data_IF_010200394750
#
_entry.id   IF_010200394750
#
_cell.length_a   1.000
_cell.length_b   1.000
_cell.length_c   1.000
_cell.angle_alpha   90.00
_cell.angle_beta   90.00
_cell.angle_gamma   90.00
#
_symmetry.space_group_name_H-M   'P 1'
#
loop_
_entity.id
_entity.type
_entity.pdbx_description
1 polymer ?
#
# COMPACT_ATOMS: atom_id res chain seq x y z
N UNK A 1 -22.43 14.13 -1.82
CA UNK A 1 -20.95 14.17 -1.64
C UNK A 1 -20.01 13.44 -1.29
N UNK A 2 -20.16 11.86 -1.43
CA UNK A 2 -19.60 11.24 -1.22
C UNK A 2 -17.93 11.40 -1.59
N UNK A 3 -16.91 11.87 -1.05
CA UNK A 3 -15.61 11.89 -1.14
C UNK A 3 -15.39 10.73 -1.92
N UNK A 4 -15.07 9.88 -2.38
CA UNK A 4 -14.84 8.74 -2.90
C UNK A 4 -13.03 8.79 -2.31
N UNK A 5 -12.63 7.84 -1.74
CA UNK A 5 -11.15 8.00 -1.55
C UNK A 5 -10.50 7.58 -2.75
N UNK A 6 -10.23 8.35 -3.64
CA UNK A 6 -9.74 8.54 -4.93
C UNK A 6 -8.06 8.10 -4.09
N UNK A 7 -7.92 6.82 -4.49
CA UNK A 7 -6.05 6.55 -3.55
C UNK A 7 -5.17 7.60 -4.03
N UNK A 8 -4.56 8.46 -3.13
CA UNK A 8 -3.62 9.03 -3.33
C UNK A 8 -2.23 8.48 -4.62
N UNK A 9 -2.13 8.96 -5.44
CA UNK A 9 -0.86 8.75 -6.63
C UNK A 9 -0.92 7.74 -7.66
N UNK A 10 -2.28 7.22 -8.13
CA UNK A 10 -3.41 6.93 -8.77
C UNK A 10 -3.15 7.68 -10.31
N UNK A 11 -3.37 8.68 -10.42
CA UNK A 11 -3.73 9.76 -11.41
C UNK A 11 -2.48 9.12 -12.62
N UNK A 12 -1.47 9.26 -12.30
CA UNK A 12 -0.15 9.23 -13.35
C UNK A 12 0.70 8.01 -13.11
N UNK A 13 1.71 7.76 -14.10
CA UNK A 13 2.90 7.20 -14.07
C UNK A 13 4.03 7.37 -13.08
N UNK A 14 3.72 9.02 -13.03
CA UNK A 14 4.98 9.96 -12.65
C UNK A 14 4.29 9.78 -11.35
N UNK A 15 3.39 9.79 -10.69
CA UNK A 15 3.06 10.17 -9.38
C UNK A 15 3.18 8.67 -8.48
N UNK A 16 2.53 7.49 -9.19
CA UNK A 16 2.86 5.82 -9.13
C UNK A 16 4.49 6.07 -8.40
N UNK A 17 5.51 5.91 -9.62
CA UNK A 17 6.67 6.22 -9.03
C UNK A 17 6.92 7.04 -7.93
N UNK A 18 6.71 7.87 -7.96
CA UNK A 18 6.86 8.86 -6.92
C UNK A 18 6.10 8.22 -5.36
N UNK A 19 5.08 7.62 -5.70
CA UNK A 19 4.64 7.13 -4.26
C UNK A 19 5.48 6.17 -3.55
N UNK A 20 6.04 4.99 -4.82
CA UNK A 20 7.22 4.16 -4.06
C UNK A 20 8.27 5.01 -4.10
N UNK A 21 8.93 5.76 -4.01
CA UNK A 21 10.05 6.54 -3.76
C UNK A 21 9.81 6.78 -2.20
N UNK A 22 8.65 7.67 -2.16
CA UNK A 22 8.26 8.46 -0.82
C UNK A 22 7.86 7.30 0.31
N UNK A 23 7.70 6.04 -0.13
CA UNK A 23 7.35 4.61 0.62
C UNK A 23 8.12 4.35 1.16
N UNK A 24 9.37 4.05 0.29
CA UNK A 24 10.88 3.87 0.50
C UNK A 24 11.74 4.46 1.38
N UNK A 25 11.53 5.86 0.76
CA UNK A 25 12.02 6.92 1.99
C UNK A 25 11.80 6.79 3.31
N UNK A 26 10.00 6.62 3.48
CA UNK A 26 9.66 6.46 4.84
C UNK A 26 9.92 5.54 5.82
N UNK A 27 9.74 4.51 5.21
CA UNK A 27 10.17 3.10 5.80
C UNK A 27 11.80 3.20 5.76
N UNK A 28 12.97 3.97 5.12
CA UNK A 28 13.97 4.31 5.89
C UNK A 28 14.28 5.35 7.02
N UNK A 29 13.30 6.20 6.56
CA UNK A 29 13.28 6.97 8.11
C UNK A 29 12.77 6.54 9.12
N UNK A 30 11.86 5.78 9.29
CA UNK A 30 11.22 5.54 10.26
C UNK A 30 12.03 3.86 10.90
N UNK A 31 12.82 3.33 10.49
CA UNK A 31 13.59 2.23 10.62
C UNK A 31 15.12 3.42 11.21
N UNK A 32 15.38 4.27 10.32
CA UNK A 32 17.17 5.19 11.20
C UNK A 32 16.65 5.71 12.46
N UNK A 33 15.34 6.34 12.65
CA UNK A 33 15.03 7.28 13.52
C UNK A 33 14.40 6.37 14.85
N UNK A 34 14.25 4.86 14.47
CA UNK A 34 13.80 3.90 15.83
C UNK A 34 15.13 3.31 16.37
N UNK A 35 15.98 2.99 15.21
CA UNK A 35 17.38 3.00 16.26
C UNK A 35 18.25 3.36 16.90
N UNK A 36 18.28 5.03 15.73
CA UNK A 36 18.73 6.22 16.78
C UNK A 36 17.86 6.44 17.95
N UNK A 37 16.56 5.95 17.80
CA UNK A 37 16.01 6.01 19.76
C UNK A 37 16.43 5.32 20.61
N UNK A 38 16.15 4.09 20.13
CA UNK A 38 17.26 2.53 21.04
C UNK A 38 18.64 3.21 21.54
N UNK A 39 19.25 3.96 20.45
CA UNK A 39 20.81 3.66 20.79
C UNK A 39 21.08 4.92 21.78
N UNK A 40 19.72 6.51 21.73
CA UNK A 40 19.91 7.51 22.95
C UNK A 40 19.52 6.73 24.04
N UNK A 41 18.65 6.35 23.97
CA UNK A 41 17.53 5.76 25.34
C UNK A 41 18.73 5.04 26.10
N UNK A 42 19.56 3.71 25.37
CA UNK A 42 20.70 2.83 25.90
C UNK A 42 21.68 3.55 26.89
N UNK A 43 22.50 4.69 25.83
CA UNK A 43 23.74 5.54 26.28
C UNK A 43 23.35 6.38 27.55
N UNK A 44 22.35 7.44 27.31
CA UNK A 44 21.77 8.47 28.07
C UNK A 44 20.76 7.55 28.99
N UNK A 45 20.69 5.82 29.12
CA UNK A 45 19.55 5.69 30.00
C UNK A 45 20.01 6.03 31.74
N UNK A 46 21.24 5.87 31.61
CA UNK A 46 21.45 6.34 33.32
C UNK A 46 20.76 8.10 33.44
N UNK A 47 21.10 9.16 32.51
CA UNK A 47 20.61 10.38 33.05
C UNK A 47 18.73 10.23 32.57
N UNK A 48 18.75 9.04 31.84
CA UNK A 48 16.94 9.42 31.69
C UNK A 48 16.33 8.44 32.93
N UNK A 49 17.24 7.24 33.62
CA UNK A 49 16.07 7.04 35.09
C UNK A 49 16.93 7.73 36.20
N UNK A 50 18.03 8.60 35.91
CA UNK A 50 18.00 9.44 37.37
C UNK A 50 17.11 11.15 36.89
N UNK A 51 16.86 11.32 35.95
CA UNK A 51 15.30 11.93 36.02
C UNK A 51 14.44 11.35 36.49
N UNK A 52 14.16 10.08 36.24
CA UNK A 52 12.46 9.83 36.60
C UNK A 52 12.82 8.67 37.17
N UNK A 53 13.74 9.10 38.61
CA UNK A 53 13.92 8.84 39.87
C UNK A 53 12.78 9.34 41.01
N UNK A 54 12.14 10.49 40.17
CA UNK A 54 11.11 11.37 41.48
C UNK A 54 9.84 10.33 40.88
N UNK A 55 9.75 9.53 39.79
CA UNK A 55 8.95 8.53 39.83
C UNK A 55 8.55 7.32 39.30
N UNK A 56 7.58 6.78 39.77
CA UNK A 56 7.49 5.37 38.18
C UNK A 56 7.34 5.36 37.49
N UNK A 57 6.27 6.08 37.20
CA UNK A 57 5.31 6.38 36.01
C UNK A 57 6.36 6.81 34.98
N UNK A 58 7.19 7.20 35.15
CA UNK A 58 8.79 8.20 34.22
C UNK A 58 9.55 6.97 33.77
N UNK A 59 9.84 5.64 34.46
CA UNK A 59 11.02 4.68 34.10
C UNK A 59 10.01 4.04 33.51
N UNK A 60 8.47 3.42 33.76
CA UNK A 60 7.93 2.62 33.21
C UNK A 60 7.39 3.82 31.59
N UNK A 61 7.45 4.78 31.44
CA UNK A 61 7.64 5.41 30.05
C UNK A 61 8.62 4.98 29.74
N UNK A 62 9.77 5.27 29.47
CA UNK A 62 11.47 5.20 29.37
C UNK A 62 11.61 3.56 28.85
N UNK A 63 10.97 2.70 29.56
CA UNK A 63 10.52 1.26 29.30
C UNK A 63 9.76 1.13 27.93
N UNK A 64 8.53 1.33 27.51
CA UNK A 64 7.51 1.66 26.86
C UNK A 64 8.22 2.41 25.49
N UNK A 65 9.19 3.25 25.86
CA UNK A 65 9.29 3.87 24.33
C UNK A 65 10.63 3.06 23.70
N UNK A 66 11.61 2.39 24.78
CA UNK A 66 12.23 1.21 24.18
C UNK A 66 12.01 0.32 23.66
N UNK A 67 10.74 -0.33 23.99
CA UNK A 67 10.35 -1.58 23.46
C UNK A 67 9.49 -0.91 22.26
N UNK A 68 8.66 0.22 22.19
CA UNK A 68 8.27 0.73 21.01
C UNK A 68 9.19 0.94 19.97
N UNK A 69 10.69 1.30 20.19
CA UNK A 69 10.84 1.97 19.37
C UNK A 69 12.30 0.74 18.67
N UNK A 70 12.14 -0.56 19.15
CA UNK A 70 12.78 -1.61 18.99
C UNK A 70 11.77 -2.73 18.25
N UNK A 71 10.19 -2.49 18.78
CA UNK A 71 9.53 -3.26 17.89
C UNK A 71 9.49 -2.50 16.41
N UNK A 72 8.96 -1.25 15.77
CA UNK A 72 9.28 -0.17 15.04
C UNK A 72 10.20 -0.18 14.20
N UNK A 73 11.70 -0.74 14.52
CA UNK A 73 12.91 -0.72 13.84
C UNK A 73 12.73 -2.65 13.54
N UNK A 74 11.99 -3.41 14.36
CA UNK A 74 12.07 -4.69 13.72
C UNK A 74 10.92 -5.38 12.64
N UNK A 75 10.05 -4.17 12.67
CA UNK A 75 8.81 -4.43 11.81
C UNK A 75 9.73 -3.18 10.42
N UNK A 76 10.05 -2.31 10.55
CA UNK A 76 10.31 -1.59 9.33
C UNK A 76 11.85 -2.24 9.07
N UNK A 77 12.66 -3.09 9.31
CA UNK A 77 14.03 -3.35 8.88
C UNK A 77 13.39 -4.17 7.81
N UNK A 78 12.49 -4.78 7.19
CA UNK A 78 12.64 -5.80 5.89
C UNK A 78 11.80 -4.05 5.11
N UNK A 79 11.62 -3.50 5.07
CA UNK A 79 10.87 -1.57 4.39
C UNK A 79 12.29 -1.32 4.47
N UNK A 80 13.10 -1.31 5.27
CA UNK A 80 14.44 -0.51 5.17
C UNK A 80 15.37 -0.97 3.81
N UNK A 81 15.59 -2.47 3.89
CA UNK A 81 16.38 -3.38 3.25
C UNK A 81 15.74 -3.00 2.15
N UNK A 82 14.49 -2.98 1.64
CA UNK A 82 13.79 -2.61 0.55
C UNK A 82 13.93 -2.02 -0.06
N UNK A 83 14.59 -0.55 0.71
CA UNK A 83 14.51 0.78 0.42
C UNK A 83 16.09 0.96 -0.06
N UNK A 84 16.95 0.39 0.79
CA UNK A 84 18.19 0.19 0.35
C UNK A 84 18.84 -0.37 -0.77
N UNK A 85 17.68 -1.38 -1.21
CA UNK A 85 18.06 -2.38 -2.25
C UNK A 85 17.50 -1.26 -3.70
N UNK A 86 16.60 -1.02 -3.65
CA UNK A 86 16.18 0.31 -4.42
C UNK A 86 17.35 1.13 -4.39
N UNK A 87 17.81 1.85 -3.87
CA UNK A 87 19.03 2.90 -4.17
C UNK A 87 20.36 2.05 -4.41
N UNK A 88 20.61 0.98 -4.23
CA UNK A 88 21.44 0.34 -4.95
C UNK A 88 21.57 -0.32 -6.07
N UNK A 89 20.12 -0.74 -6.67
CA UNK A 89 19.38 -0.61 -8.01
C UNK A 89 20.36 0.69 -8.75
N UNK A 90 19.27 1.63 -8.30
CA UNK A 90 19.14 3.26 -9.09
C UNK A 90 20.61 3.24 -8.77
N UNK A 91 21.22 3.72 -8.18
CA UNK A 91 22.96 3.33 -8.24
C UNK A 91 23.57 2.70 -9.52
N UNK A 92 23.32 1.75 -9.48
CA UNK A 92 23.75 0.79 -10.29
C UNK A 92 24.18 0.80 -11.64
N UNK A 93 21.92 1.43 -12.07
CA UNK A 93 21.65 1.76 -12.80
C UNK A 93 22.10 3.08 -13.70
N UNK A 94 22.36 3.87 -12.85
CA UNK A 94 22.82 5.55 -13.00
C UNK A 94 24.38 4.83 -13.70
N UNK A 95 25.19 3.87 -13.03
CA UNK A 95 26.41 3.51 -13.77
C UNK A 95 26.90 2.64 -14.43
N UNK A 96 25.22 1.51 -15.01
CA UNK A 96 25.86 1.18 -15.92
C UNK A 96 25.45 1.13 -17.81
N UNK A 97 26.19 0.92 -18.52
CA UNK A 97 26.39 1.11 -19.54
C UNK A 97 24.88 0.60 -20.46
N UNK A 98 24.67 -0.18 -20.01
CA UNK A 98 23.27 -0.99 -20.49
C UNK A 98 21.93 -1.09 -19.05
N UNK A 99 21.23 0.00 -18.64
CA UNK A 99 20.24 0.05 -17.85
C UNK A 99 19.07 -1.05 -17.69
N UNK A 100 18.99 -1.39 -19.11
CA UNK A 100 18.14 -2.58 -19.76
C UNK A 100 18.15 -3.49 -18.71
N UNK A 101 19.41 -4.14 -19.11
CA UNK A 101 19.99 -5.50 -18.91
C UNK A 101 20.25 -5.40 -17.57
N UNK A 102 20.66 -4.66 -16.96
CA UNK A 102 20.26 -4.74 -15.53
C UNK A 102 19.30 -4.85 -14.69
N UNK A 103 17.95 -4.38 -15.10
CA UNK A 103 16.74 -4.47 -14.93
C UNK A 103 16.21 -5.53 -15.36
N UNK A 104 16.47 -6.33 -16.17
CA UNK A 104 16.11 -7.76 -16.71
C UNK A 104 16.55 -8.61 -15.86
N UNK A 105 18.16 -7.88 -15.06
CA UNK A 105 18.96 -9.05 -14.26
C UNK A 105 18.05 -9.35 -12.88
N UNK A 106 17.26 -7.92 -12.32
CA UNK A 106 16.94 -8.04 -11.06
C UNK A 106 15.62 -8.57 -11.22
N UNK A 107 14.96 -8.20 -12.46
CA UNK A 107 13.19 -8.65 -12.59
C UNK A 107 13.49 -10.88 -12.41
N UNK A 108 14.51 -10.91 -12.91
CA UNK A 108 15.13 -12.14 -12.74
C UNK A 108 15.05 -12.81 -11.67
N UNK A 109 15.90 -12.19 -10.38
CA UNK A 109 15.90 -12.49 -9.38
C UNK A 109 14.42 -12.45 -8.09
N UNK A 110 13.50 -11.80 -9.34
CA UNK A 110 12.10 -11.87 -8.17
C UNK A 110 11.37 -12.99 -9.47
N UNK A 111 11.46 -14.10 -8.60
CA UNK A 111 11.12 -15.97 -9.16
C UNK A 111 10.18 -16.42 -8.07
N UNK A 112 9.10 -15.78 -8.14
CA UNK A 112 8.34 -16.73 -7.47
C UNK A 112 6.55 -16.04 -7.93
N UNK A 113 6.44 -16.55 -8.71
CA UNK A 113 5.01 -16.31 -9.72
C UNK A 113 3.95 -16.59 -8.78
N UNK A 114 3.24 -16.17 -7.83
CA UNK A 114 2.61 -16.22 -7.21
C UNK A 114 0.96 -15.46 -7.83
N UNK A 115 0.01 -15.97 -7.33
CA UNK A 115 -1.57 -15.19 -7.21
C UNK A 115 -1.33 -14.37 -6.64
N UNK A 116 -1.31 -12.63 -6.43
CA UNK A 116 -1.60 -11.40 -6.06
C UNK A 116 -2.97 -11.26 -5.55
N UNK A 117 -2.51 -9.90 -4.90
CA UNK A 117 -3.70 -9.47 -4.45
C UNK A 117 -5.40 -9.41 -5.51
N UNK A 118 -6.45 -9.26 -4.68
CA UNK A 118 -7.55 -9.20 -5.99
C UNK A 118 -8.73 -7.99 -4.98
N UNK A 119 -9.32 -7.92 -6.18
CA UNK A 119 -10.96 -6.80 -5.78
C UNK A 119 -11.78 -6.96 -6.09
N UNK A 120 -12.63 -6.61 -5.37
CA UNK A 120 -14.47 -6.80 -6.23
C UNK A 120 -14.79 -4.90 -6.56
N UNK A 121 -15.29 -5.13 -7.77
CA UNK A 121 -15.47 -3.78 -8.61
C UNK A 121 -17.20 -3.58 -7.95
N UNK A 122 -17.66 -2.69 -8.37
CA UNK A 122 -18.95 -2.10 -7.98
C UNK A 122 -19.44 -2.73 -9.44
N UNK A 123 -18.92 -2.34 -10.28
CA UNK A 123 -19.78 -2.34 -12.08
C UNK A 123 -19.10 -3.78 -12.13
N UNK A 124 -19.30 -4.38 -13.38
CA UNK A 124 -18.49 -5.68 -13.83
C UNK A 124 -18.14 -4.75 -15.53
N UNK A 125 -16.62 -5.07 -15.30
CA UNK A 125 -15.81 -5.17 -16.79
C UNK A 125 -16.02 -6.01 -17.43
N UNK A 126 -16.30 -5.28 -18.76
CA UNK A 126 -16.64 -6.30 -19.95
C UNK A 126 -16.05 -5.99 -21.34
N UNK A 127 -15.67 -7.04 -22.28
CA UNK A 127 -15.53 -6.30 -23.56
C UNK A 127 -16.59 -5.80 -24.49
N UNK A 128 -16.78 -5.24 -25.62
CA UNK A 128 -18.03 -5.56 -26.51
C UNK A 128 -17.68 -6.68 -27.75
N UNK A 129 -16.56 -7.27 -27.66
CA UNK A 129 -16.60 -8.30 -28.37
C UNK A 129 -16.53 -9.31 -27.80
N UNK A 130 -16.81 -9.52 -26.16
CA UNK A 130 -16.44 -10.81 -25.44
C UNK A 130 -15.40 -11.41 -25.20
N UNK A 131 -14.25 -10.83 -25.73
CA UNK A 131 -13.24 -11.43 -25.36
C UNK A 131 -12.68 -10.96 -23.98
N UNK A 132 -11.65 -11.93 -23.15
CA UNK A 132 -11.17 -11.99 -21.71
C UNK A 132 -10.68 -10.64 -21.77
N UNK A 133 -10.58 -10.56 -20.70
CA UNK A 133 -10.22 -8.71 -20.02
C UNK A 133 -8.75 -9.21 -19.53
N UNK A 134 -7.63 -9.35 -20.20
CA UNK A 134 -6.42 -9.49 -19.28
C UNK A 134 -5.27 -8.18 -19.96
N UNK A 135 -4.33 -7.79 -18.92
CA UNK A 135 -3.38 -6.75 -19.75
C UNK A 135 -1.99 -7.32 -18.70
N UNK A 136 -1.30 -7.82 -19.89
CA UNK A 136 0.27 -8.47 -19.42
C UNK A 136 0.73 -7.32 -19.36
N UNK A 137 1.79 -7.47 -18.13
CA UNK A 137 2.51 -5.98 -17.73
C UNK A 137 3.81 -6.60 -18.40
N UNK A 138 4.35 -5.75 -19.52
CA UNK A 138 5.79 -6.11 -19.36
C UNK A 138 5.92 -4.83 -20.46
N UNK A 139 7.86 -4.50 -20.49
CA UNK A 139 8.55 -3.80 -21.24
C UNK A 139 9.46 -4.54 -21.50
N UNK A 140 10.77 -3.19 -22.14
CA UNK A 140 11.71 -4.10 -22.87
C UNK A 140 12.97 -4.80 -21.71
N UNK A 141 12.67 -4.81 -20.67
CA UNK A 141 13.18 -5.70 -19.69
C UNK A 141 12.93 -7.08 -19.63
N UNK A 142 11.57 -7.12 -19.24
CA UNK A 142 10.74 -8.78 -19.37
C UNK A 142 9.04 -8.51 -19.12
N UNK A 143 9.18 -9.53 -18.46
CA UNK A 143 7.56 -9.78 -17.72
C UNK A 143 7.54 -9.67 -16.41
N UNK A 144 6.55 -9.03 -15.60
CA UNK A 144 6.16 -8.37 -14.51
C UNK A 144 4.87 -8.91 -13.98
N UNK A 145 4.00 -9.94 -14.87
CA UNK A 145 2.87 -10.47 -13.97
C UNK A 145 1.78 -9.95 -15.67
N UNK A 146 0.49 -10.28 -14.93
CA UNK A 146 -0.42 -9.30 -15.51
C UNK A 146 -2.06 -9.26 -14.69
N UNK A 147 -2.86 -8.55 -15.05
CA UNK A 147 -4.03 -7.69 -14.75
C UNK A 147 -4.62 -8.82 -15.42
N UNK A 148 -5.88 -10.04 -14.68
CA UNK A 148 -6.79 -10.61 -14.74
C UNK A 148 -7.82 -10.09 -14.47
N UNK A 149 -9.09 -9.83 -15.55
CA UNK A 149 -10.67 -9.43 -15.28
C UNK A 149 -11.53 -10.26 -15.39
N UNK A 150 -11.93 -10.65 -14.54
CA UNK A 150 -13.12 -11.31 -15.10
C UNK A 150 -14.63 -10.73 -14.06
N UNK A 151 -15.30 -10.52 -14.94
CA UNK A 151 -15.99 -9.25 -14.73
C UNK A 151 -15.85 -8.22 -13.05
N UNK A 152 -16.57 -8.59 -12.43
CA UNK A 152 -16.35 -7.49 -11.46
C UNK A 152 -14.75 -8.06 -10.37
N UNK A 153 -14.43 -9.23 -10.54
CA UNK A 153 -13.11 -9.01 -9.91
C UNK A 153 -11.79 -8.94 -10.93
N UNK A 154 -10.94 -7.82 -10.38
CA UNK A 154 -9.73 -7.67 -10.67
C UNK A 154 -8.64 -8.69 -9.70
N UNK A 155 -7.85 -8.87 -10.40
CA UNK A 155 -6.37 -9.78 -9.56
C UNK A 155 -5.00 -9.55 -10.19
N UNK A 156 -4.40 -9.48 -9.34
CA UNK A 156 -2.81 -9.54 -10.21
C UNK A 156 -2.42 -10.76 -9.99
N UNK A 157 -2.08 -11.33 -11.08
CA UNK A 157 -1.09 -13.04 -11.59
C UNK A 157 -0.20 -12.57 -11.48
N UNK A 158 0.68 -14.08 -11.63
CA UNK A 158 1.53 -14.45 -11.97
C UNK A 158 2.56 -13.39 -11.55
N UNK A 159 2.80 -12.56 -10.63
CA UNK A 159 3.65 -11.61 -10.05
C UNK A 159 4.90 -12.02 -8.87
N UNK A 160 5.98 -11.65 -9.06
CA UNK A 160 6.52 -11.98 -7.89
C UNK A 160 6.14 -11.16 -6.61
N UNK A 161 5.95 -10.55 -6.58
CA UNK A 161 4.70 -9.44 -5.47
C UNK A 161 3.82 -8.82 -5.71
N UNK A 162 3.07 -9.81 -5.08
CA UNK A 162 1.61 -8.52 -5.21
C UNK A 162 1.63 -6.98 -5.23
N UNK A 163 0.40 -6.78 -5.73
CA UNK A 163 0.28 -5.03 -5.21
C UNK A 163 -1.02 -4.40 -5.59
N UNK A 164 -1.71 -3.96 -4.28
CA UNK A 164 -3.08 -3.51 -4.57
C UNK A 164 -3.14 -2.25 -4.91
N UNK A 165 -1.68 -1.43 -4.64
CA UNK A 165 -1.81 -0.24 -5.31
C UNK A 165 -1.68 -0.25 -7.25
N UNK A 166 -1.16 -1.20 -7.79
CA UNK A 166 -1.49 -1.93 -9.12
C UNK A 166 -2.90 -1.94 -8.98
N UNK A 167 -3.65 -2.43 -8.78
CA UNK A 167 -5.05 -2.58 -9.08
C UNK A 167 -6.04 -1.38 -8.70
N UNK A 168 -5.51 -0.33 -7.69
CA UNK A 168 -6.12 0.84 -7.70
C UNK A 168 -6.03 2.00 -8.75
N UNK A 169 -4.52 1.82 -9.59
CA UNK A 169 -3.46 2.41 -10.59
C UNK A 169 -4.39 1.98 -11.30
N UNK A 170 -4.93 0.84 -11.94
CA UNK A 170 -5.98 0.15 -13.17
C UNK A 170 -7.04 0.82 -13.16
N UNK A 171 -8.24 0.53 -11.73
CA UNK A 171 -9.34 1.08 -11.83
C UNK A 171 -9.61 2.40 -11.91
N UNK A 172 -8.64 3.45 -11.72
CA UNK A 172 -8.29 4.52 -11.93
C UNK A 172 -8.26 5.29 -13.17
N UNK A 173 -7.40 3.98 -13.95
CA UNK A 173 -6.79 4.62 -15.55
C UNK A 173 -8.23 4.15 -16.13
N UNK A 174 -8.97 3.11 -15.71
CA UNK A 174 -10.35 3.06 -16.71
C UNK A 174 -11.55 3.53 -16.22
N UNK A 175 -11.54 3.95 -15.31
CA UNK A 175 -12.07 5.84 -14.72
C UNK A 175 -11.81 6.66 -15.71
N UNK A 176 -10.84 7.31 -15.98
CA UNK A 176 -10.71 7.96 -16.93
C UNK A 176 -10.41 7.90 -18.43
N UNK A 177 -10.29 6.78 -18.73
CA UNK A 177 -10.60 6.12 -20.39
C UNK A 177 -12.19 5.74 -20.95
N UNK A 178 -12.58 5.06 -19.90
CA UNK A 178 -14.50 5.37 -19.97
C UNK A 178 -14.93 6.66 -19.69
N UNK A 179 -14.47 7.27 -18.38
CA UNK A 179 -15.21 8.42 -17.96
C UNK A 179 -16.34 8.02 -17.05
N UNK A 180 -16.68 6.37 -16.58
CA UNK A 180 -17.41 6.02 -15.55
C UNK A 180 -16.53 5.74 -14.37
N UNK A 181 -17.13 6.22 -13.33
CA UNK A 181 -17.13 5.96 -11.81
C UNK A 181 -16.80 4.79 -11.69
N UNK A 182 -15.93 3.47 -11.52
CA UNK A 182 -15.70 2.49 -11.16
C UNK A 182 -15.57 2.17 -9.18
N UNK A 183 -16.21 2.27 -8.70
CA UNK A 183 -15.44 1.84 -6.85
C UNK A 183 -15.07 0.69 -6.55
N UNK A 184 -14.15 0.33 -5.97
CA UNK A 184 -13.27 -0.93 -5.13
C UNK A 184 -14.12 -1.03 -4.11
N UNK A 185 -15.40 -2.17 -4.07
CA UNK A 185 -16.09 -2.64 -3.17
C UNK A 185 -15.19 -3.25 -1.86
N UNK A 186 -14.80 -4.39 -2.26
CA UNK A 186 -14.35 -5.07 -1.76
C UNK A 186 -12.43 -5.49 -1.51
N UNK A 187 -11.26 -5.01 -0.71
CA UNK A 187 -10.21 -5.65 -1.08
C UNK A 187 -9.97 -6.96 -0.45
N UNK A 188 -9.37 -7.78 -1.52
CA UNK A 188 -9.59 -9.67 -0.95
C UNK A 188 -8.07 -9.78 -0.73
N UNK A 189 -7.65 -10.11 0.86
CA UNK A 189 -6.29 -11.33 0.58
C UNK A 189 -7.01 -12.27 0.72
N UNK A 190 -6.22 -13.47 0.60
CA UNK A 190 -6.73 -14.77 1.24
C UNK A 190 -7.42 -14.95 1.79
N UNK A 191 -8.93 -15.66 1.81
CA UNK A 191 -9.82 -15.93 2.95
C UNK A 191 -10.99 -14.93 3.58
N UNK A 192 -11.11 -13.86 2.28
CA UNK A 192 -12.17 -13.08 2.48
C UNK A 192 -13.77 -13.44 2.46
N UNK A 193 -14.74 -13.97 3.18
CA UNK A 193 -15.82 -14.69 3.05
C UNK A 193 -16.91 -13.57 2.47
N UNK A 194 -16.74 -12.18 2.93
CA UNK A 194 -17.14 -11.05 2.46
C UNK A 194 -17.46 -11.18 0.92
N UNK A 195 -16.18 -10.96 0.37
CA UNK A 195 -15.65 -10.34 -1.05
C UNK A 195 -16.71 -11.42 -1.81
N UNK A 196 -16.28 -12.99 -1.44
CA UNK A 196 -16.90 -14.13 -2.30
C UNK A 196 -18.61 -13.90 -2.13
N UNK A 197 -18.64 -13.96 -1.27
CA UNK A 197 -20.44 -13.60 -1.03
C UNK A 197 -20.81 -12.20 -1.81
N UNK A 198 -20.41 -11.03 -2.07
CA UNK A 198 -20.56 -10.42 -2.95
C UNK A 198 -20.16 -10.78 -4.91
N UNK A 199 -18.89 -11.04 -4.80
CA UNK A 199 -18.76 -11.66 -6.33
C UNK A 199 -19.59 -12.75 -6.73
N UNK A 200 -19.78 -13.79 -5.98
CA UNK A 200 -21.22 -15.01 -5.96
C UNK A 200 -22.55 -13.64 -6.43
N UNK A 201 -22.85 -12.93 -5.75
CA UNK A 201 -24.40 -12.07 -6.07
C UNK A 201 -24.15 -11.52 -7.53
N UNK A 202 -23.14 -11.07 -8.07
CA UNK A 202 -22.88 -10.69 -8.79
C UNK A 202 -22.57 -11.83 -10.26
N UNK A 203 -21.94 -12.85 -9.63
CA UNK A 203 -22.58 -14.26 -11.06
C UNK A 203 -23.35 -14.62 -11.05
N UNK A 204 -24.32 -14.59 -10.07
CA UNK A 204 -25.87 -14.96 -10.00
C UNK A 204 -26.53 -14.41 -11.00
N UNK A 205 -26.11 -12.99 -10.93
CA UNK A 205 -27.37 -11.64 -11.89
C UNK A 205 -26.84 -11.81 -13.34
N UNK A 206 -25.49 -11.91 -13.21
CA UNK A 206 -25.04 -12.32 -14.89
C UNK A 206 -25.44 -13.68 -15.36
N UNK A 207 -25.23 -14.39 -14.83
CA UNK A 207 -25.72 -16.09 -15.27
C UNK A 207 -27.76 -15.86 -15.10
N UNK A 208 -28.30 -14.61 -14.73
CA UNK A 208 -29.35 -14.74 -15.17
C UNK A 208 -29.72 -13.53 -15.71
N UNK A 209 -29.18 -12.79 -16.05
CA UNK A 209 -29.04 -12.27 -17.26
C UNK A 209 -28.84 -12.99 -18.85
N UNK A 210 -27.89 -13.76 -18.48
CA UNK A 210 -27.99 -14.14 -19.68
C UNK A 210 -28.65 -15.89 -20.05
N UNK A 211 -29.48 -15.65 -18.99
CA UNK A 211 -30.30 -16.90 -19.18
C UNK A 211 -31.87 -15.71 -19.83
N UNK A 212 -32.35 -14.97 -19.52
CA UNK A 212 -33.32 -14.18 -19.41
C UNK A 212 -33.37 -13.81 -20.68
N UNK A 213 -32.03 -13.32 -21.46
CA UNK A 213 -31.97 -12.72 -22.37
C UNK A 213 -32.10 -10.97 -22.30
N UNK A 214 -31.98 -10.28 -20.80
CA UNK A 214 -32.53 -9.61 -20.20
C UNK A 214 -31.29 -8.82 -20.53
N UNK A 215 -32.01 -6.95 -20.17
CA UNK A 215 -30.73 -6.18 -19.97
C UNK A 215 -30.12 -6.16 -18.80
N UNK A 216 -28.84 -5.72 -18.86
CA UNK A 216 -27.97 -5.74 -17.61
C UNK A 216 -28.56 -5.73 -16.45
N UNK A 217 -28.34 -6.57 -15.69
CA UNK A 217 -28.96 -6.98 -14.21
C UNK A 217 -28.05 -6.65 -13.08
N UNK A 218 -26.91 -6.38 -13.72
CA UNK A 218 -25.75 -5.50 -12.86
C UNK A 218 -25.10 -4.11 -13.64
N UNK A 219 -24.78 -3.35 -12.75
CA UNK A 219 -23.82 -1.92 -13.65
C UNK A 219 -23.10 -2.65 -14.22
N UNK A 220 -22.30 -2.46 -15.42
CA UNK A 220 -21.61 -3.17 -16.87
C UNK A 220 -21.23 -1.87 -17.12
N UNK A 221 -19.52 -1.87 -17.64
CA UNK A 221 -18.86 -0.71 -18.46
C UNK A 221 -18.33 -1.69 -19.30
N UNK A 222 -18.54 -1.05 -20.86
CA UNK A 222 -18.48 -2.35 -21.58
C UNK A 222 -16.93 -1.52 -22.25
N UNK A 223 -16.09 -2.33 -22.34
CA UNK A 223 -14.52 -1.69 -23.07
C UNK A 223 -14.68 -2.04 -24.40
N UNK A 224 -14.67 -1.20 -25.22
CA UNK A 224 -13.87 -1.21 -26.64
C UNK A 224 -12.72 -1.69 -26.94
N UNK A 225 -12.21 -1.84 -28.05
CA UNK A 225 -11.18 -2.56 -28.31
C UNK A 225 -9.38 -1.25 -27.83
N UNK A 226 -10.42 0.11 -28.09
CA UNK A 226 -9.48 1.39 -28.00
C UNK A 226 -8.81 1.27 -26.68
N UNK A 227 -10.10 1.54 -25.49
CA UNK A 227 -10.22 1.35 -24.33
C UNK A 227 -8.64 0.41 -23.88
N UNK A 228 -8.99 -0.86 -24.34
CA UNK A 228 -8.20 -1.57 -23.85
C UNK A 228 -6.95 -1.40 -24.20
N UNK A 229 -6.26 -0.79 -25.40
CA UNK A 229 -5.13 -1.16 -26.00
C UNK A 229 -4.89 0.37 -25.10
N UNK A 230 -5.69 1.74 -24.96
CA UNK A 230 -5.09 2.62 -24.01
C UNK A 230 -4.65 2.40 -22.50
N UNK A 231 -5.84 1.34 -21.90
CA UNK A 231 -5.31 1.19 -20.48
C UNK A 231 -3.73 0.09 -20.53
N UNK A 232 -3.56 -0.65 -21.11
CA UNK A 232 -2.36 -1.25 -21.64
C UNK A 232 -0.94 -0.49 -21.80
N UNK A 233 -1.20 0.90 -22.72
CA UNK A 233 -0.11 1.73 -22.72
C UNK A 233 -0.13 2.37 -21.43
N UNK A 234 -0.80 2.64 -20.89
CA UNK A 234 -0.56 3.36 -19.91
C UNK A 234 0.01 2.08 -18.41
N UNK A 235 -0.74 1.34 -17.97
CA UNK A 235 -0.12 0.03 -17.40
C UNK A 235 1.41 0.28 -17.78
N UNK A 236 2.10 -0.17 -18.97
CA UNK A 236 3.07 -0.32 -19.36
C UNK A 236 4.06 0.76 -19.23
N UNK A 237 3.48 1.89 -18.91
CA UNK A 237 4.55 2.65 -18.05
C UNK A 237 4.80 2.42 -16.38
N UNK A 238 3.89 2.24 -15.84
CA UNK A 238 4.31 1.73 -14.84
C UNK A 238 4.96 0.42 -14.05
N UNK A 239 5.38 -0.27 -15.69
CA UNK A 239 6.22 -1.62 -15.32
C UNK A 239 7.30 -1.17 -14.67
N UNK A 240 8.23 0.14 -14.60
CA UNK A 240 9.46 0.24 -14.43
C UNK A 240 9.02 0.23 -12.71
N UNK A 241 8.47 1.18 -12.02
CA UNK A 241 7.82 1.27 -10.75
C UNK A 241 7.43 -0.08 -9.91
N UNK A 242 7.31 -0.66 -11.00
CA UNK A 242 6.26 -2.26 -10.10
C UNK A 242 7.41 -3.00 -9.79
N UNK A 243 8.45 -3.22 -10.51
CA UNK A 243 9.73 -3.70 -10.04
C UNK A 243 10.78 -3.06 -8.55
N UNK A 244 10.06 -1.92 -8.49
CA UNK A 244 11.14 -1.18 -7.54
C UNK A 244 9.73 -1.10 -6.07
N UNK A 245 8.21 -0.98 -6.39
CA UNK A 245 7.74 -1.95 -5.35
C UNK A 245 8.16 -3.10 -4.89
N UNK A 246 8.44 -3.94 -5.71
CA UNK A 246 8.30 -5.55 -5.58
C UNK A 246 9.73 -5.83 -4.61
N UNK A 247 10.30 -4.64 -4.28
CA UNK A 247 11.49 -4.76 -2.93
C UNK A 247 11.23 -4.27 -1.94
N UNK A 248 9.95 -3.54 -1.81
CA UNK A 248 9.23 -2.96 -0.56
C UNK A 248 8.42 -4.11 0.22
N UNK A 249 8.24 -3.94 1.32
CA UNK A 249 7.05 -5.29 1.84
C UNK A 249 6.06 -4.60 1.91
N UNK A 250 4.55 -5.67 1.32
CA UNK A 250 3.76 -4.88 1.35
C UNK A 250 2.92 -5.23 2.94
N UNK A 251 2.68 -4.03 3.84
CA UNK A 251 2.31 -4.03 4.87
C UNK A 251 0.79 -3.37 4.52
N UNK A 252 -0.19 -4.15 3.88
CA UNK A 252 -1.28 -3.66 4.21
C UNK A 252 -1.71 -3.73 5.52
N UNK A 253 -2.59 -2.37 5.87
CA UNK A 253 -2.96 -2.00 6.82
C UNK A 253 -3.95 -2.14 6.91
N UNK A 254 -5.38 -2.52 7.71
CA UNK A 254 -6.39 -2.55 8.26
C UNK A 254 -6.71 -1.48 8.77
N UNK A 255 -7.50 -0.28 8.50
CA UNK A 255 -7.68 1.01 9.67
C UNK A 255 -9.46 1.05 9.92
N UNK A 256 -9.82 0.62 10.50
CA UNK A 256 -11.02 1.23 11.20
C UNK A 256 -11.14 2.59 11.85
N UNK A 257 -11.75 2.92 10.75
CA UNK A 257 -12.60 4.43 11.06
C UNK A 257 -13.43 4.65 11.99
N UNK A 258 -13.40 5.23 13.11
CA UNK A 258 -14.54 5.36 13.76
C UNK A 258 -14.70 6.80 14.04
N UNK A 259 -15.57 7.22 13.84
CA UNK A 259 -16.06 8.32 14.50
C UNK A 259 -17.47 8.42 15.22
N UNK A 260 -16.63 8.98 16.60
CA UNK A 260 -17.42 9.17 18.07
C UNK A 260 -18.63 10.40 17.11
N UNK A 261 -19.88 9.33 17.27
CA UNK A 261 -20.96 10.89 17.11
C UNK A 261 -21.10 11.13 18.20
N UNK A 262 -20.69 10.98 19.63
CA UNK A 262 -21.17 11.59 21.31
C UNK A 262 -19.84 11.02 21.62
N UNK A 263 -19.62 11.82 22.82
CA UNK A 263 -18.31 11.76 23.78
C UNK A 263 -18.99 10.76 24.88
N UNK A 264 -18.36 9.84 25.35
CA UNK A 264 -18.59 8.58 26.19
C UNK A 264 -18.98 8.99 27.75
N UNK A 265 -19.88 8.36 28.08
CA UNK A 265 -19.85 7.03 28.62
C UNK A 265 -21.21 6.87 27.86
N UNK A 266 -21.97 6.74 27.10
CA UNK A 266 -22.74 6.21 26.56
C UNK A 266 -23.00 5.59 24.96
N UNK A 267 -22.14 4.81 25.01
CA UNK A 267 -21.33 4.44 22.92
C UNK A 267 -22.44 3.44 22.98
N UNK A 268 -23.87 3.27 22.74
CA UNK A 268 -24.52 2.09 21.90
C UNK A 268 -24.57 1.77 20.60
N UNK A 269 -23.84 2.95 20.20
CA UNK A 269 -24.19 3.02 18.35
C UNK A 269 -22.84 3.61 17.52
N UNK A 270 -21.90 2.75 17.70
CA UNK A 270 -20.47 3.49 16.69
C UNK A 270 -20.65 3.10 15.38
N UNK A 271 -20.84 4.01 14.43
CA UNK A 271 -20.69 4.23 12.90
C UNK A 271 -19.21 3.99 12.29
N UNK A 272 -18.89 2.79 12.64
CA UNK A 272 -17.52 1.89 12.33
C UNK A 272 -17.43 2.21 10.74
N UNK A 273 -16.62 2.62 10.21
CA UNK A 273 -16.55 2.28 8.52
C UNK A 273 -15.41 1.43 8.44
N UNK A 274 -15.23 -0.04 8.85
CA UNK A 274 -14.30 -0.68 8.19
C UNK A 274 -13.73 -0.48 6.46
N UNK A 275 -12.58 0.04 6.59
CA UNK A 275 -11.98 0.19 5.46
C UNK A 275 -10.52 -0.90 5.20
N UNK A 276 -10.90 -2.12 5.31
CA UNK A 276 -9.87 -3.08 5.03
C UNK A 276 -8.37 -2.58 4.68
N UNK A 277 -8.57 -1.42 3.80
CA UNK A 277 -7.40 -0.62 3.40
C UNK A 277 -6.74 0.17 3.26
N UNK A 278 -6.06 1.21 4.28
CA UNK A 278 -5.62 2.48 4.72
C UNK A 278 -4.34 2.86 3.56
N UNK A 279 -4.44 3.76 3.29
CA UNK A 279 -2.84 4.41 2.53
C UNK A 279 -2.29 4.14 2.68
N UNK A 280 -0.94 3.02 2.62
CA UNK A 280 0.61 3.07 3.45
C UNK A 280 1.14 4.45 3.61
N UNK A 281 1.52 5.22 2.65
CA UNK A 281 1.67 6.62 2.94
C UNK A 281 1.66 7.09 4.19
N UNK A 282 0.29 7.47 3.91
CA UNK A 282 -0.42 8.42 4.79
C UNK A 282 -0.04 7.57 6.18
N UNK A 283 -0.63 6.10 6.58
CA UNK A 283 -0.59 5.70 7.74
C UNK A 283 1.00 5.37 8.07
N UNK A 284 2.55 4.93 7.43
CA UNK A 284 3.49 5.18 7.42
C UNK A 284 4.25 6.52 7.85
N UNK A 285 3.18 7.58 7.03
CA UNK A 285 4.14 8.88 7.20
C UNK A 285 3.72 9.30 8.84
N UNK A 286 2.54 9.05 9.21
CA UNK A 286 2.22 9.55 10.54
C UNK A 286 2.72 8.92 12.06
N UNK A 287 2.97 7.54 11.26
CA UNK A 287 3.78 6.78 12.71
C UNK A 287 4.95 7.18 12.39
N UNK A 288 5.72 7.68 11.00
CA UNK A 288 7.45 8.04 11.04
C UNK A 288 7.47 9.70 11.57
N UNK A 289 6.50 10.06 11.58
CA UNK A 289 6.07 11.67 12.27
C UNK A 289 6.03 11.64 14.13
N UNK A 290 5.07 11.11 13.98
CA UNK A 290 5.53 10.70 15.67
C UNK A 290 6.76 9.98 15.64
N UNK A 291 7.25 9.59 15.69
CA UNK A 291 8.29 8.75 15.95
C UNK A 291 9.75 9.88 16.01
N UNK A 292 9.90 10.52 14.72
CA UNK A 292 10.71 11.63 15.04
C UNK A 292 10.22 13.09 15.72
N UNK A 293 8.81 13.10 15.85
CA UNK A 293 8.37 14.01 17.01
C UNK A 293 8.86 13.70 18.56
N UNK A 294 8.84 12.19 18.78
CA UNK A 294 9.19 11.09 20.24
C UNK A 294 10.64 11.65 20.39
N UNK A 295 11.64 11.33 19.07
CA UNK A 295 12.61 11.50 19.35
C UNK A 295 13.18 12.52 19.43
N UNK A 296 12.71 13.61 18.79
CA UNK A 296 13.28 15.09 19.07
C UNK A 296 13.12 15.64 20.26
N UNK A 297 11.77 15.21 20.96
CA UNK A 297 11.55 15.60 22.71
C UNK A 297 12.89 14.85 23.58
N UNK A 298 12.77 13.28 23.15
CA UNK A 298 14.16 13.04 24.04
C UNK A 298 15.59 13.17 23.66
N UNK A 299 15.86 13.87 22.60
CA UNK A 299 17.50 14.46 22.08
C UNK A 299 16.97 15.85 23.10
N UNK A 300 16.47 16.51 23.00
CA UNK A 300 16.30 17.66 23.77
C UNK A 300 16.59 17.51 24.83
N UNK A 301 15.95 16.48 25.79
CA UNK A 301 16.25 16.16 27.47
C UNK A 301 17.27 15.74 27.50
N UNK A 302 18.44 15.29 26.57
CA UNK A 302 19.24 14.63 26.43
C UNK A 302 20.59 16.29 26.44
N UNK A 303 20.10 17.05 25.33
CA UNK A 303 21.04 18.45 25.25
C UNK A 303 20.37 19.44 25.82
N UNK A 304 19.51 19.65 26.74
CA UNK A 304 19.19 20.63 27.39
C UNK A 304 18.85 19.88 28.52
N UNK A 305 19.88 19.78 28.98
CA UNK A 305 19.49 18.81 30.61
C UNK A 305 18.60 19.49 31.89
N UNK A 306 17.29 19.23 31.85
CA UNK A 306 16.66 20.36 32.92
C UNK A 306 17.15 19.87 34.61
N UNK A 307 17.27 20.71 35.06
CA UNK A 307 18.80 21.18 35.87
C UNK A 307 18.55 20.36 37.12
N UNK A 308 19.07 19.14 37.18
CA UNK A 308 19.30 18.25 37.80
C UNK A 308 20.37 19.13 39.17
N UNK A 309 19.63 19.43 40.55
CA UNK A 309 20.58 19.39 41.29
C UNK A 309 21.64 18.32 41.76
N UNK A 310 22.66 18.24 42.13
CA UNK A 310 23.19 17.58 42.39
C UNK A 310 23.63 17.48 43.68
#
# INVERSE_FOLDING_TARGET
>A
MKRLITEPGADSAEDYARRVQILAATYAVLFCASVAGVVVLAIYGKLFVTLAQRSNVETLTILFLLVLYAYLATISASGALGAARLGFYALRRRSAREPVAERRRQLGKLDARADGPWAALAKVLDRTDGAPLRFDLSDEAGYYGALEIDGARVRHIETASGSADLIAYFVRQIEEVTGEEIPIVVWGQLDDDEGEKFLAQVGFARALQRQLGAPPLWPCVMLTAEHCEEVARRLAKITPALLDEALLPDWEYQAEHKLPVIPEPLGFVSLGRSAKRADPVATMGFATLMVLLTLAVIVLFVLDKPWVPG
#
